data_IF_670698846601
#
_entry.id   IF_670698846601
#
_cell.length_a   1.000
_cell.length_b   1.000
_cell.length_c   1.000
_cell.angle_alpha   90.00
_cell.angle_beta   90.00
_cell.angle_gamma   90.00
#
_symmetry.space_group_name_H-M   'P 1'
#
loop_
_entity.id
_entity.type
_entity.pdbx_description
1 polymer ?
#
# COMPACT_ATOMS: atom_id res chain seq x y z
N UNK A 1 24.64 52.86 -37.99
CA UNK A 1 24.20 52.43 -36.74
C UNK A 1 23.80 51.61 -36.22
N UNK A 2 23.82 51.23 -35.30
CA UNK A 2 23.73 50.04 -34.60
C UNK A 2 24.29 48.76 -34.57
N UNK A 3 25.66 48.24 -34.63
CA UNK A 3 26.21 47.14 -34.27
C UNK A 3 26.07 46.73 -32.37
N UNK A 4 24.88 45.74 -32.07
CA UNK A 4 24.88 45.45 -31.05
C UNK A 4 24.57 43.92 -31.19
N UNK A 5 25.81 43.37 -30.94
CA UNK A 5 25.54 41.52 -30.58
C UNK A 5 24.76 41.60 -29.63
N UNK A 6 24.32 40.52 -30.00
CA UNK A 6 22.83 39.88 -29.14
C UNK A 6 23.17 39.95 -27.68
N UNK A 7 22.69 40.07 -26.26
CA UNK A 7 22.85 39.85 -25.20
C UNK A 7 23.36 38.50 -24.90
N UNK A 8 24.81 38.25 -24.67
CA UNK A 8 25.24 36.54 -24.48
C UNK A 8 24.98 36.27 -22.63
N UNK A 9 24.01 36.72 -22.38
CA UNK A 9 23.62 36.46 -20.84
C UNK A 9 22.41 35.69 -21.18
N UNK A 10 22.65 34.74 -21.47
CA UNK A 10 21.14 33.26 -21.39
C UNK A 10 21.62 32.87 -19.79
N UNK A 11 20.84 33.66 -18.87
CA UNK A 11 20.96 33.42 -17.57
C UNK A 11 19.27 32.19 -17.10
N UNK A 12 19.30 31.29 -18.30
CA UNK A 12 18.43 30.47 -18.49
C UNK A 12 19.29 29.06 -17.32
N UNK A 13 18.86 28.90 -15.67
CA UNK A 13 20.00 27.95 -15.42
C UNK A 13 19.57 26.65 -16.14
N UNK A 14 20.24 25.41 -16.24
CA UNK A 14 20.20 24.45 -16.49
C UNK A 14 18.65 23.49 -16.07
N UNK A 15 18.73 23.15 -16.53
CA UNK A 15 16.67 22.60 -16.48
C UNK A 15 16.76 21.62 -15.43
N UNK A 16 18.32 20.50 -15.89
CA UNK A 16 18.22 19.64 -14.91
C UNK A 16 18.91 19.73 -13.43
N UNK A 17 19.53 21.14 -13.28
CA UNK A 17 19.78 20.98 -12.06
C UNK A 17 18.61 21.70 -10.88
N UNK A 18 17.48 21.58 -11.45
CA UNK A 18 16.41 21.50 -10.27
C UNK A 18 15.54 20.62 -9.64
N UNK A 19 15.86 19.26 -10.47
CA UNK A 19 14.66 18.17 -9.70
C UNK A 19 15.79 17.18 -8.56
N UNK A 20 15.83 18.21 -7.33
CA UNK A 20 16.05 17.33 -6.08
C UNK A 20 14.56 16.76 -5.66
N UNK A 21 14.18 15.57 -5.53
CA UNK A 21 12.92 15.31 -5.58
C UNK A 21 12.37 15.05 -4.27
N UNK A 22 12.03 16.07 -4.03
CA UNK A 22 11.42 16.70 -2.70
C UNK A 22 9.74 15.98 -2.00
N UNK A 23 9.91 15.10 -1.17
CA UNK A 23 8.47 14.31 -0.58
C UNK A 23 7.76 15.60 0.06
N UNK A 24 6.52 15.75 -0.20
CA UNK A 24 5.21 16.41 -0.18
C UNK A 24 4.87 15.83 1.16
N UNK A 25 5.09 16.87 2.14
CA UNK A 25 4.85 16.56 3.28
C UNK A 25 3.13 16.89 4.10
N UNK A 26 2.47 16.87 2.62
CA UNK A 26 0.84 17.50 2.88
C UNK A 26 -0.21 16.61 3.97
N UNK A 27 -1.30 16.92 3.89
CA UNK A 27 -2.11 16.32 5.22
C UNK A 27 -2.70 15.12 4.10
N UNK A 28 -3.01 15.25 3.09
CA UNK A 28 -3.11 14.39 2.16
C UNK A 28 -1.94 12.99 2.19
N UNK A 29 -0.89 13.22 1.84
CA UNK A 29 0.51 12.77 2.16
C UNK A 29 0.55 11.76 3.63
N UNK A 30 -0.18 12.91 4.60
CA UNK A 30 0.45 11.65 5.89
C UNK A 30 -1.11 10.58 6.22
N UNK A 31 -2.35 10.81 5.38
CA UNK A 31 -3.79 9.91 4.90
C UNK A 31 -3.33 9.18 4.40
N UNK A 32 -2.36 8.91 3.24
CA UNK A 32 -2.16 8.27 2.65
C UNK A 32 -0.76 7.50 3.51
N UNK A 33 0.34 7.75 3.74
CA UNK A 33 0.80 6.62 4.36
C UNK A 33 0.07 6.24 5.71
N UNK A 34 -0.92 6.49 6.34
CA UNK A 34 -1.60 6.07 7.67
C UNK A 34 -2.53 5.39 6.80
N UNK A 35 -2.55 4.80 5.59
CA UNK A 35 -3.61 3.89 5.02
C UNK A 35 -3.05 2.65 5.05
N UNK A 36 -3.95 1.12 5.57
CA UNK A 36 -3.26 0.34 5.64
C UNK A 36 -3.93 -0.70 4.45
N UNK A 37 -3.03 -1.20 3.87
CA UNK A 37 -3.28 -2.19 2.70
C UNK A 37 -3.71 -3.77 3.08
N UNK A 38 -4.95 -3.93 3.48
CA UNK A 38 -5.37 -4.82 4.31
C UNK A 38 -5.94 -5.65 2.82
N UNK A 39 -5.81 -7.12 3.15
CA UNK A 39 -6.67 -7.62 2.23
C UNK A 39 -5.77 -8.39 0.44
N UNK A 40 -4.83 -7.66 0.49
CA UNK A 40 -4.09 -8.00 -0.81
C UNK A 40 -2.92 -8.60 -0.64
N UNK A 41 -3.28 -9.13 -2.01
CA UNK A 41 -1.25 -10.23 -2.66
C UNK A 41 -0.67 -9.68 -1.92
N UNK A 42 0.42 -10.25 -1.52
CA UNK A 42 1.92 -9.60 -1.30
C UNK A 42 2.61 -9.04 -2.55
N UNK A 43 2.77 -9.50 -3.67
CA UNK A 43 3.13 -8.86 -4.24
C UNK A 43 2.39 -7.40 -4.68
N UNK A 44 1.13 -7.19 -4.53
CA UNK A 44 0.45 -5.71 -4.44
C UNK A 44 0.59 -5.30 -3.50
N UNK A 45 0.83 -5.90 -2.70
CA UNK A 45 1.12 -4.93 -0.94
C UNK A 45 2.68 -3.80 -1.51
N UNK A 46 3.57 -4.92 -2.25
CA UNK A 46 4.96 -4.42 -2.38
C UNK A 46 4.53 -3.31 -3.35
N UNK A 47 3.66 -3.45 -4.56
CA UNK A 47 3.41 -2.37 -5.45
C UNK A 47 2.54 -0.98 -4.58
N UNK A 48 1.81 -1.59 -4.31
CA UNK A 48 0.98 -0.16 -3.40
C UNK A 48 2.48 0.55 -2.09
N UNK A 49 2.70 -0.35 -1.34
CA UNK A 49 3.48 0.41 -0.87
C UNK A 49 4.98 1.54 -1.65
N UNK A 50 5.08 0.62 -2.77
CA UNK A 50 5.93 1.63 -3.83
C UNK A 50 5.62 2.84 -4.13
N UNK A 51 4.39 2.89 -4.17
CA UNK A 51 3.24 4.12 -4.75
C UNK A 51 3.19 4.56 -3.23
N UNK A 52 2.68 4.69 -2.39
CA UNK A 52 2.96 5.73 -0.91
C UNK A 52 4.15 5.79 -1.00
N UNK A 53 5.32 5.12 -1.21
CA UNK A 53 6.70 5.70 -1.30
C UNK A 53 7.44 6.70 -1.74
N UNK A 54 7.09 6.45 -3.44
CA UNK A 54 7.35 7.36 -4.77
C UNK A 54 6.18 8.72 -4.30
N UNK A 55 5.10 9.05 -3.62
CA UNK A 55 4.44 9.60 -3.45
C UNK A 55 3.52 9.51 -5.29
N UNK A 56 3.67 8.13 -5.72
CA UNK A 56 2.61 8.36 -6.45
C UNK A 56 0.86 7.86 -6.55
N UNK A 57 0.84 7.81 -5.04
CA UNK A 57 -0.82 7.29 -5.02
C UNK A 57 -1.80 8.19 -5.40
N UNK A 58 -2.75 7.52 -5.63
CA UNK A 58 -4.09 8.80 -6.25
C UNK A 58 -5.20 7.99 -5.42
N UNK A 59 -5.53 8.86 -4.66
CA UNK A 59 -6.82 8.56 -3.88
C UNK A 59 -7.88 8.79 -4.95
N UNK A 60 -9.07 8.37 -4.51
CA UNK A 60 -10.41 8.27 -5.28
C UNK A 60 -10.97 9.18 -4.80
N UNK A 61 -11.64 10.44 -5.56
CA UNK A 61 -12.51 11.14 -5.41
C UNK A 61 -13.92 10.54 -5.55
N UNK A 62 -14.39 10.07 -6.43
CA UNK A 62 -15.53 8.94 -6.09
C UNK A 62 -15.57 7.70 -6.36
N UNK A 63 -16.22 7.00 -5.39
CA UNK A 63 -16.50 5.04 -5.32
C UNK A 63 -16.28 4.61 -6.65
N UNK A 64 -15.54 3.14 -6.76
CA UNK A 64 -15.40 2.51 -7.95
C UNK A 64 -16.32 1.71 -7.91
N UNK A 65 -16.35 1.05 -9.24
CA UNK A 65 -17.50 0.04 -9.42
C UNK A 65 -16.77 -0.89 -8.99
N UNK A 66 -17.40 -1.97 -8.10
CA UNK A 66 -16.74 -3.65 -7.46
C UNK A 66 -16.98 -4.51 -8.80
N UNK A 67 -15.94 -4.97 -9.36
CA UNK A 67 -16.38 -6.36 -10.62
C UNK A 67 -17.00 -7.64 -9.84
N UNK A 68 -16.97 -7.65 -8.65
CA UNK A 68 -18.27 -9.27 -7.96
C UNK A 68 -19.63 -8.30 -7.69
N UNK A 69 -19.63 -7.69 -7.71
CA UNK A 69 -21.15 -6.84 -6.76
C UNK A 69 -21.60 -5.76 -7.81
N UNK A 70 -21.08 -5.69 -9.10
CA UNK A 70 -21.56 -4.61 -10.21
C UNK A 70 -21.55 -2.99 -9.51
N UNK A 71 -22.15 -2.76 -8.10
CA UNK A 71 -22.01 -1.63 -7.80
C UNK A 71 -21.23 -0.88 -7.35
N UNK A 72 -21.45 0.49 -7.60
CA UNK A 72 -20.49 1.93 -7.08
C UNK A 72 -20.07 2.14 -5.85
N UNK A 73 -19.19 1.21 -4.98
CA UNK A 73 -19.17 1.11 -3.98
C UNK A 73 -17.67 1.26 -2.89
N UNK A 74 -16.74 0.67 -4.03
CA UNK A 74 -14.96 0.65 -3.89
C UNK A 74 -15.24 2.03 -3.37
N UNK A 75 -14.12 1.62 -1.95
CA UNK A 75 -14.00 3.74 -1.18
C UNK A 75 -12.35 3.62 -1.84
N UNK A 76 -11.60 2.69 -1.17
CA UNK A 76 -10.30 2.28 -1.24
C UNK A 76 -9.45 2.51 -2.53
N UNK A 77 -8.65 3.09 -3.12
CA UNK A 77 -7.97 3.30 -4.43
C UNK A 77 -7.38 2.00 -4.54
N UNK A 78 -7.47 1.96 -6.13
CA UNK A 78 -6.65 0.82 -6.59
C UNK A 78 -6.93 -0.64 -6.40
N UNK A 79 -8.46 -0.90 -5.90
CA UNK A 79 -9.41 -1.52 -5.72
C UNK A 79 -10.25 -2.22 -6.32
N UNK A 80 -10.20 -3.90 -7.13
CA UNK A 80 -11.58 -3.82 -7.61
C UNK A 80 -12.48 -4.83 -7.27
N UNK A 81 -12.16 -5.39 -6.46
CA UNK A 81 -13.21 -5.94 -5.14
C UNK A 81 -13.42 -5.23 -4.02
N UNK A 82 -15.06 -5.11 -3.25
CA UNK A 82 -14.82 -4.01 -1.93
C UNK A 82 -14.32 -5.31 -0.90
N UNK A 83 -13.24 -4.98 0.30
CA UNK A 83 -13.21 -5.69 1.27
C UNK A 83 -13.89 -6.76 1.77
N UNK A 84 -15.37 -6.59 2.34
CA UNK A 84 -16.06 -7.24 2.45
C UNK A 84 -16.63 -8.78 1.64
N UNK A 85 -16.96 -8.38 0.39
CA UNK A 85 -16.42 -9.30 -0.39
C UNK A 85 -15.09 -9.90 -0.39
N UNK A 86 -14.48 -9.75 -0.71
CA UNK A 86 -12.50 -10.22 -0.83
C UNK A 86 -12.50 -11.07 0.80
N UNK A 87 -13.24 -10.71 2.01
CA UNK A 87 -12.99 -11.79 2.89
C UNK A 87 -13.96 -12.99 2.79
N UNK A 88 -15.61 -12.52 1.91
CA UNK A 88 -16.06 -14.05 1.82
C UNK A 88 -16.10 -14.78 0.83
N UNK A 89 -14.79 -14.21 -0.42
CA UNK A 89 -14.49 -14.92 -1.44
C UNK A 89 -12.94 -15.23 -1.10
N UNK A 90 -12.20 -14.85 0.07
CA UNK A 90 -10.92 -14.90 0.50
C UNK A 90 -9.75 -14.65 -1.21
N UNK A 91 -10.52 -13.48 -1.51
CA UNK A 91 -9.71 -13.18 -2.98
C UNK A 91 -9.02 -11.63 -2.37
N UNK A 92 -8.40 -11.36 -3.31
CA UNK A 92 -7.04 -10.14 -3.25
C UNK A 92 -7.98 -9.10 -3.77
N UNK A 93 -7.89 -8.05 -3.06
CA UNK A 93 -8.74 -6.72 -2.98
C UNK A 93 -8.73 -6.04 -4.77
N UNK A 94 -7.05 -6.39 -4.63
CA UNK A 94 -6.85 -5.48 -5.91
C UNK A 94 -6.53 -6.51 -7.48
N UNK A 95 -6.21 -7.50 -7.25
CA UNK A 95 -5.94 -8.81 -8.48
C UNK A 95 -7.29 -9.41 -8.87
N UNK A 96 -7.96 -9.17 -7.81
CA UNK A 96 -9.19 -10.40 -7.28
C UNK A 96 -8.44 -12.23 -7.56
N UNK A 97 -7.43 -12.57 -7.42
CA UNK A 97 -6.66 -13.89 -7.33
C UNK A 97 -6.70 -14.19 -6.02
N UNK A 98 -6.60 -15.75 -5.67
CA UNK A 98 -6.65 -16.41 -4.26
C UNK A 98 -5.33 -16.86 -3.49
N UNK A 99 -4.29 -16.30 -4.43
CA UNK A 99 -3.16 -16.01 -3.43
C UNK A 99 -2.82 -16.20 -2.21
N UNK A 100 -1.73 -15.92 -1.61
CA UNK A 100 -1.51 -15.85 0.19
C UNK A 100 -1.64 -14.55 0.17
N UNK A 101 -3.58 -14.24 0.82
CA UNK A 101 -3.44 -12.98 1.35
C UNK A 101 -2.78 -12.96 2.36
N UNK A 102 -1.96 -11.79 2.87
CA UNK A 102 -1.15 -11.42 4.12
C UNK A 102 -2.14 -11.81 5.15
N UNK A 103 -3.44 -11.58 5.21
CA UNK A 103 -4.41 -12.29 6.48
C UNK A 103 -4.12 -13.53 6.39
N UNK A 104 -3.91 -14.67 6.39
CA UNK A 104 -3.71 -16.52 6.22
C UNK A 104 -2.25 -16.43 7.01
N UNK A 105 -1.42 -15.56 6.84
CA UNK A 105 -0.65 -15.61 8.04
C UNK A 105 -0.53 -15.25 9.17
N UNK A 106 -1.35 -13.94 9.20
CA UNK A 106 -1.31 -13.51 10.45
C UNK A 106 -2.00 -14.59 11.34
N UNK A 107 -3.19 -14.69 10.66
CA UNK A 107 -3.85 -15.95 11.62
C UNK A 107 -3.03 -16.79 12.26
N UNK A 108 -2.75 -17.49 10.95
CA UNK A 108 -1.52 -18.51 11.27
C UNK A 108 -0.58 -18.97 12.51
N UNK A 109 0.15 -17.38 12.57
CA UNK A 109 1.10 -16.84 13.27
C UNK A 109 0.49 -16.34 14.87
N UNK A 110 -0.32 -16.08 14.98
CA UNK A 110 -0.98 -16.39 16.28
C UNK A 110 -1.65 -17.52 17.05
N UNK A 111 -2.29 -18.50 16.22
CA UNK A 111 -2.34 -19.64 16.54
C UNK A 111 -1.12 -20.23 16.72
N UNK A 112 -0.31 -20.31 15.82
CA UNK A 112 1.00 -20.83 16.23
C UNK A 112 1.86 -20.40 17.88
N UNK A 113 1.36 -18.86 18.13
CA UNK A 113 1.98 -17.95 18.97
C UNK A 113 0.97 -18.70 20.72
N UNK A 114 -0.02 -18.98 20.10
CA UNK A 114 -0.90 -19.01 21.48
C UNK A 114 -0.57 -20.70 21.32
N UNK A 115 -0.57 -21.64 20.55
CA UNK A 115 0.00 -23.21 20.72
C UNK A 115 1.55 -23.27 21.23
N UNK A 116 2.14 -22.04 21.17
CA UNK A 116 3.82 -22.35 21.91
C UNK A 116 3.64 -21.75 23.36
N UNK A 117 2.52 -21.03 23.46
CA UNK A 117 2.51 -20.51 25.17
C UNK A 117 1.25 -21.79 25.74
N UNK A 118 0.94 -22.54 25.30
CA UNK A 118 0.22 -23.62 26.12
C UNK A 118 0.85 -24.74 26.49
N UNK A 119 2.15 -24.71 26.04
CA UNK A 119 3.02 -25.92 26.04
C UNK A 119 4.25 -25.62 26.76
N UNK A 120 4.10 -25.42 28.02
CA UNK A 120 4.71 -25.39 29.40
C UNK A 120 4.70 -26.77 29.82
N UNK A 121 5.54 -27.24 29.56
CA UNK A 121 5.47 -28.87 30.54
C UNK A 121 5.36 -28.80 32.01
N UNK A 122 4.19 -29.00 32.45
CA UNK A 122 3.74 -29.53 33.60
C UNK A 122 4.36 -30.77 33.72
N UNK A 123 5.12 -32.09 33.76
CA UNK A 123 5.71 -33.02 34.72
C UNK A 123 7.18 -33.32 34.95
N UNK A 124 7.33 -33.53 36.32
CA UNK A 124 8.53 -34.03 36.47
C UNK A 124 9.65 -32.48 37.09
N UNK A 125 9.19 -32.73 38.54
CA UNK A 125 10.25 -33.21 39.36
C UNK A 125 9.62 -33.67 40.99
N UNK A 126 9.13 -34.06 41.94
CA UNK A 126 10.01 -35.43 42.21
C UNK A 126 8.88 -35.92 43.60
N UNK A 127 7.85 -37.14 43.31
CA UNK A 127 8.04 -37.97 44.28
C UNK A 127 9.27 -38.48 45.08
N UNK A 128 9.47 -38.09 46.08
CA UNK A 128 11.07 -38.79 47.14
C UNK A 128 10.07 -38.62 48.10
#
# INVERSE_FOLDING_TARGET
>A
MSSQKGSVACFRPQNHQKYIYQFDKSVQTKKINATLHDAVCQHCKEVLEWCVKYSKYKPLSQPEKCVKCLKKIVKDSYHIIRRSRSYELEVCTKCGEKEDIVFRLIKKQKWQKMLKMIKVPTVEEDAK
#
